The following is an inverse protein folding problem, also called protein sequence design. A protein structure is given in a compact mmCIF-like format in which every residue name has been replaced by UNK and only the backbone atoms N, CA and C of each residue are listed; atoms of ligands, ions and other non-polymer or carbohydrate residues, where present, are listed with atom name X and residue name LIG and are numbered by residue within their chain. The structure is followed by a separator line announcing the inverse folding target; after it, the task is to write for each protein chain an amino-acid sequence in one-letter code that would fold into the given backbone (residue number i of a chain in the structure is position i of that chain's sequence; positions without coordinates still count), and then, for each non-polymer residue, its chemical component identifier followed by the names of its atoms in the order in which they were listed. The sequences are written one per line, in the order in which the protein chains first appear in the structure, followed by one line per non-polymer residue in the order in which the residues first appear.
data_IF_753742435101
#
_entry.id   IF_753742435101
#
_cell.length_a   1.000
_cell.length_b   1.000
_cell.length_c   1.000
_cell.angle_alpha   90.00
_cell.angle_beta   90.00
_cell.angle_gamma   90.00
#
_symmetry.space_group_name_H-M   'P 1'
#
loop_
_entity.id
_entity.type
_entity.pdbx_description
1 polymer ?
#
# COMPACT_ATOMS: atom_id res chain seq x y z
N UNK A 1 42.50 -53.93 -25.37
CA UNK A 1 41.13 -53.15 -25.94
C UNK A 1 39.97 -53.72 -26.04
N UNK A 2 39.55 -54.32 -25.48
CA UNK A 2 38.18 -55.03 -25.45
C UNK A 2 36.93 -54.13 -26.21
N UNK A 3 36.02 -54.52 -26.47
CA UNK A 3 34.71 -54.01 -26.60
C UNK A 3 34.22 -53.39 -26.67
N UNK A 4 34.04 -53.41 -25.02
CA UNK A 4 33.22 -52.32 -24.03
C UNK A 4 34.02 -51.54 -24.63
N UNK A 5 35.34 -50.62 -24.98
CA UNK A 5 35.34 -49.55 -25.00
C UNK A 5 35.38 -48.69 -26.36
N UNK A 6 34.18 -49.37 -27.69
CA UNK A 6 33.94 -48.83 -28.48
C UNK A 6 33.10 -47.59 -28.35
N UNK A 7 32.52 -47.29 -27.59
CA UNK A 7 31.87 -45.88 -27.21
C UNK A 7 32.15 -44.98 -26.31
N UNK A 8 33.37 -45.36 -25.62
CA UNK A 8 34.39 -44.66 -24.45
C UNK A 8 34.59 -43.07 -25.06
N UNK A 9 34.93 -43.15 -26.41
CA UNK A 9 34.92 -42.13 -26.64
C UNK A 9 34.03 -40.35 -27.15
N UNK A 10 32.94 -41.41 -27.30
CA UNK A 10 31.58 -40.72 -27.64
C UNK A 10 31.17 -40.37 -26.31
N UNK A 11 31.16 -41.74 -25.44
CA UNK A 11 30.85 -40.98 -23.94
C UNK A 11 31.11 -40.17 -23.14
N UNK A 12 32.55 -39.99 -23.84
CA UNK A 12 33.09 -38.93 -22.99
C UNK A 12 32.80 -37.21 -23.85
N UNK A 13 32.60 -37.35 -25.04
CA UNK A 13 32.15 -35.96 -25.81
C UNK A 13 31.04 -35.64 -25.29
N UNK A 14 30.10 -36.70 -25.20
CA UNK A 14 28.69 -36.02 -24.48
C UNK A 14 28.70 -35.70 -22.97
N UNK A 15 29.26 -36.29 -22.38
CA UNK A 15 29.98 -35.95 -21.09
C UNK A 15 30.52 -34.54 -20.65
N UNK A 16 31.12 -34.72 -21.62
CA UNK A 16 31.72 -32.64 -21.90
C UNK A 16 30.88 -31.75 -22.32
N UNK A 17 30.14 -32.05 -23.27
CA UNK A 17 28.75 -31.30 -23.89
C UNK A 17 27.84 -30.91 -22.45
N UNK A 18 27.66 -32.64 -21.77
CA UNK A 18 26.23 -32.02 -20.40
C UNK A 18 27.16 -31.75 -19.83
N UNK A 19 28.35 -31.11 -19.27
CA UNK A 19 29.06 -30.13 -18.47
C UNK A 19 29.15 -28.92 -18.74
N UNK A 20 29.03 -28.59 -20.11
CA UNK A 20 28.85 -27.63 -20.73
C UNK A 20 27.73 -26.57 -20.64
N UNK A 21 26.68 -27.44 -20.80
CA UNK A 21 25.15 -27.22 -21.09
C UNK A 21 24.68 -27.27 -19.62
N UNK A 22 25.46 -28.08 -18.43
CA UNK A 22 25.16 -27.71 -16.77
C UNK A 22 25.80 -26.43 -16.59
N UNK A 23 26.86 -25.83 -16.54
CA UNK A 23 27.72 -24.85 -16.76
C UNK A 23 27.18 -23.73 -17.35
N UNK A 24 26.34 -23.66 -18.44
CA UNK A 24 25.39 -22.72 -19.36
C UNK A 24 24.15 -22.44 -18.15
N UNK A 25 23.71 -23.05 -17.70
CA UNK A 25 22.25 -23.38 -16.88
C UNK A 25 22.22 -23.00 -15.92
N UNK A 26 23.31 -23.20 -14.73
CA UNK A 26 24.01 -22.56 -13.64
C UNK A 26 24.26 -21.06 -14.21
N UNK A 27 24.98 -20.17 -14.56
CA UNK A 27 24.77 -19.05 -14.90
C UNK A 27 23.52 -18.83 -15.52
N UNK A 28 22.54 -18.78 -16.33
CA UNK A 28 21.36 -18.65 -15.93
C UNK A 28 20.47 -18.49 -15.43
N UNK A 29 20.55 -19.61 -14.30
CA UNK A 29 19.58 -19.48 -13.46
C UNK A 29 20.25 -19.01 -12.09
N UNK A 30 21.59 -18.55 -12.07
CA UNK A 30 21.83 -17.06 -10.92
C UNK A 30 21.75 -15.93 -11.96
N UNK A 31 21.48 -15.42 -13.10
CA UNK A 31 21.02 -14.46 -13.75
C UNK A 31 19.52 -14.00 -13.35
N UNK A 32 19.08 -15.07 -13.90
CA UNK A 32 17.71 -15.04 -13.32
C UNK A 32 17.12 -14.82 -11.96
N UNK A 33 17.62 -15.17 -10.93
CA UNK A 33 17.78 -15.17 -9.53
C UNK A 33 18.13 -14.26 -8.87
N UNK A 34 18.97 -13.33 -9.60
CA UNK A 34 19.50 -11.94 -9.09
C UNK A 34 18.44 -10.80 -9.38
N UNK A 35 17.81 -11.32 -11.09
CA UNK A 35 16.29 -10.52 -11.42
C UNK A 35 15.14 -10.37 -11.12
N UNK A 36 14.97 -11.78 -10.70
CA UNK A 36 13.99 -11.91 -9.83
C UNK A 36 14.15 -11.45 -8.17
N UNK A 37 15.15 -11.28 -7.90
CA UNK A 37 15.09 -10.44 -6.43
C UNK A 37 14.81 -9.30 -6.48
N UNK A 38 16.01 -8.29 -7.82
CA UNK A 38 15.74 -6.94 -8.25
C UNK A 38 14.35 -6.53 -8.14
N UNK A 39 13.65 -7.46 -8.98
CA UNK A 39 12.30 -7.34 -9.36
C UNK A 39 11.20 -7.27 -8.42
N UNK A 40 11.34 -8.28 -7.13
CA UNK A 40 10.82 -8.07 -5.89
C UNK A 40 10.55 -7.01 -5.19
N UNK A 41 12.18 -6.42 -4.94
CA UNK A 41 12.74 -5.22 -4.09
C UNK A 41 11.96 -4.18 -5.05
N UNK A 42 12.28 -3.78 -6.15
CA UNK A 42 11.33 -2.74 -7.01
C UNK A 42 9.72 -2.50 -6.08
N UNK A 43 9.15 -3.69 -7.00
CA UNK A 43 7.66 -3.99 -7.02
C UNK A 43 6.92 -3.71 -5.28
N UNK A 44 8.15 -4.53 -4.11
CA UNK A 44 7.56 -4.54 -3.01
C UNK A 44 7.90 -2.54 -2.48
N UNK A 45 8.95 -1.86 -2.81
CA UNK A 45 9.36 -0.91 -2.43
C UNK A 45 7.75 -0.13 -3.06
N UNK A 46 7.67 -0.01 -4.36
CA UNK A 46 6.49 0.56 -5.08
C UNK A 46 5.46 0.75 -4.79
N UNK A 47 4.98 -0.92 -4.39
CA UNK A 47 3.41 -1.01 -3.60
C UNK A 47 3.28 -0.02 -2.33
N UNK A 48 4.53 -0.51 -1.50
CA UNK A 48 4.49 0.15 0.11
C UNK A 48 4.75 1.11 0.00
N UNK A 49 5.15 2.01 -1.22
CA UNK A 49 5.03 3.54 -1.18
C UNK A 49 3.49 4.27 -1.48
N UNK A 50 2.99 3.47 -2.15
CA UNK A 50 1.70 3.76 -2.79
C UNK A 50 0.34 3.55 -1.79
N UNK A 51 0.75 2.04 -0.34
CA UNK A 51 -0.03 1.28 -0.25
C UNK A 51 -0.17 2.68 1.50
N UNK A 52 0.83 2.59 1.90
CA UNK A 52 0.90 3.95 2.98
C UNK A 52 1.06 5.32 2.72
N UNK A 53 1.36 5.47 1.57
CA UNK A 53 1.11 6.75 1.19
C UNK A 53 -0.89 7.20 1.16
N UNK A 54 -0.80 6.40 0.36
CA UNK A 54 -3.11 6.67 0.74
C UNK A 54 -3.13 6.14 1.83
N UNK A 55 -2.86 5.81 2.78
CA UNK A 55 -3.19 5.36 4.06
C UNK A 55 -2.70 6.68 4.65
N UNK A 56 -2.34 7.44 4.58
CA UNK A 56 -1.49 8.54 5.02
C UNK A 56 -2.68 9.87 4.87
N UNK A 57 -2.69 10.01 3.23
CA UNK A 57 -4.12 10.86 3.12
C UNK A 57 -5.02 10.44 3.48
N UNK A 58 -5.69 9.08 3.93
CA UNK A 58 -6.98 8.76 4.81
C UNK A 58 -7.00 9.08 5.97
N UNK A 59 -6.05 8.74 6.54
CA UNK A 59 -5.82 9.23 7.77
C UNK A 59 -6.05 10.70 8.11
N UNK A 60 -5.42 11.70 7.16
CA UNK A 60 -5.34 12.96 7.07
C UNK A 60 -7.04 13.80 6.77
N UNK A 61 -7.03 13.05 5.49
CA UNK A 61 -9.03 13.15 5.89
C UNK A 61 -9.65 13.20 6.80
N UNK A 62 -9.95 11.86 7.59
CA UNK A 62 -10.54 11.79 8.40
C UNK A 62 -9.90 12.18 9.81
N UNK A 63 -8.40 13.14 9.99
CA UNK A 63 -8.61 14.05 11.34
C UNK A 63 -9.21 15.42 10.65
N UNK A 64 -9.46 15.98 9.72
CA UNK A 64 -10.09 16.92 9.21
C UNK A 64 -11.43 16.19 9.86
N UNK A 65 -12.30 15.40 9.29
CA UNK A 65 -13.81 15.28 9.10
C UNK A 65 -13.80 14.72 10.88
N UNK A 66 -12.79 14.31 11.79
CA UNK A 66 -13.01 14.38 13.34
C UNK A 66 -13.58 15.72 14.10
N UNK A 67 -12.20 16.58 13.52
CA UNK A 67 -12.05 17.65 14.46
C UNK A 67 -13.35 18.62 13.99
N UNK A 68 -13.71 18.84 12.64
CA UNK A 68 -15.00 19.43 12.55
C UNK A 68 -16.62 18.49 13.11
N UNK A 69 -16.50 16.77 13.51
CA UNK A 69 -17.12 16.80 13.74
C UNK A 69 -17.34 16.50 15.35
N UNK A 70 -16.31 16.64 16.13
CA UNK A 70 -16.10 17.45 17.41
C UNK A 70 -16.76 18.83 17.66
N UNK A 71 -16.35 19.65 16.44
CA UNK A 71 -17.15 21.22 16.84
C UNK A 71 -18.49 21.07 16.38
N UNK A 72 -18.94 20.15 15.56
CA UNK A 72 -20.59 20.55 15.67
C UNK A 72 -21.61 19.53 17.06
N UNK A 73 -20.26 18.33 17.46
CA UNK A 73 -21.42 17.82 18.55
C UNK A 73 -21.31 18.88 19.63
N UNK A 74 -20.24 19.81 19.71
CA UNK A 74 -19.88 20.44 21.04
C UNK A 74 -21.63 21.69 20.71
N UNK A 75 -21.97 21.91 19.75
CA UNK A 75 -23.14 22.69 19.51
C UNK A 75 -24.25 22.59 20.06
N UNK A 76 -24.50 21.07 20.59
CA UNK A 76 -25.52 20.77 20.91
C UNK A 76 -25.72 20.46 22.60
N UNK A 77 -27.16 21.50 22.98
CA UNK A 77 -27.25 22.19 24.14
C UNK A 77 -27.46 20.81 25.29
N UNK A 78 -27.03 20.53 26.29
CA UNK A 78 -26.93 19.96 27.21
C UNK A 78 -27.48 20.94 28.32
N UNK A 79 -28.23 22.10 28.12
CA UNK A 79 -28.58 22.22 29.52
C UNK A 79 -30.31 21.70 29.56
N UNK A 80 -30.36 21.49 30.82
CA UNK A 80 -31.51 21.28 31.39
C UNK A 80 -32.95 21.95 31.27
N UNK A 81 -33.95 21.52 30.46
CA UNK A 81 -35.27 22.17 30.13
C UNK A 81 -36.17 21.78 31.43
N UNK A 82 -36.58 22.73 32.02
CA UNK A 82 -37.54 22.51 32.87
C UNK A 82 -38.18 21.75 32.72
N UNK A 83 -39.75 21.53 33.43
CA UNK A 83 -41.05 21.01 33.42
C UNK A 83 -41.73 21.95 33.10
N UNK A 84 -42.55 21.62 31.88
CA UNK A 84 -43.62 22.62 31.52
C UNK A 84 -42.85 23.72 30.57
N UNK A 85 -41.54 24.22 30.80
CA UNK A 85 -40.63 25.01 29.51
C UNK A 85 -40.65 24.17 28.16
N UNK A 86 -40.31 25.67 27.13
CA UNK A 86 -39.49 25.09 26.10
C UNK A 86 -38.65 24.62 26.35
N UNK A 87 -37.53 23.87 25.46
CA UNK A 87 -36.00 23.64 24.91
C UNK A 87 -35.93 24.99 24.42
N UNK A 88 -34.39 25.31 24.65
CA UNK A 88 -33.74 26.42 23.71
C UNK A 88 -33.78 26.48 22.37
N UNK A 89 -33.89 27.58 21.98
CA UNK A 89 -34.12 27.36 20.45
C UNK A 89 -32.03 27.46 19.55
N UNK A 90 -32.50 26.25 18.62
CA UNK A 90 -31.32 26.01 18.36
C UNK A 90 -30.58 27.45 16.81
N UNK A 91 -29.78 27.84 17.44
CA UNK A 91 -29.15 28.87 16.64
C UNK A 91 -27.95 28.51 15.56
N UNK A 92 -27.52 27.47 15.90
CA UNK A 92 -26.27 27.53 15.36
C UNK A 92 -25.79 27.19 14.09
N UNK A 93 -27.17 26.89 13.23
CA UNK A 93 -27.07 25.91 11.79
C UNK A 93 -26.34 27.11 10.59
N UNK A 94 -25.72 28.31 10.58
CA UNK A 94 -25.36 28.91 9.87
C UNK A 94 -23.77 28.15 10.29
N UNK A 95 -23.46 28.31 11.34
CA UNK A 95 -21.91 28.09 11.97
C UNK A 95 -21.59 26.62 11.34
N UNK A 96 -22.54 25.69 11.30
CA UNK A 96 -22.52 24.33 11.86
C UNK A 96 -22.47 24.45 9.66
N UNK A 97 -23.20 24.99 8.46
CA UNK A 97 -22.66 24.90 7.36
C UNK A 97 -21.63 25.53 7.20
N UNK A 98 -20.89 26.59 7.58
CA UNK A 98 -19.94 27.14 7.58
C UNK A 98 -18.25 26.05 7.70
N UNK A 99 -18.86 25.43 8.99
CA UNK A 99 -17.88 24.40 9.16
C UNK A 99 -17.66 23.14 8.44
N UNK A 100 -19.12 22.77 7.67
CA UNK A 100 -18.47 21.55 6.98
C UNK A 100 -18.28 22.06 5.69
N UNK A 101 -18.58 23.45 5.20
CA UNK A 101 -17.65 23.73 3.51
C UNK A 101 -16.18 23.96 3.82
N UNK A 102 -15.73 24.36 5.26
CA UNK A 102 -14.88 23.99 5.50
C UNK A 102 -13.43 22.95 5.64
N UNK A 103 -14.52 21.68 5.86
CA UNK A 103 -14.09 20.33 6.13
C UNK A 103 -13.82 19.98 4.77
N UNK A 104 -14.91 20.19 3.98
CA UNK A 104 -14.92 19.97 1.96
C UNK A 104 -13.77 20.16 1.84
N UNK A 105 -13.51 21.50 1.87
CA UNK A 105 -12.37 22.19 1.34
C UNK A 105 -10.95 21.58 2.03
N UNK A 106 -11.24 21.37 3.25
CA UNK A 106 -9.60 20.96 4.03
C UNK A 106 -9.34 19.25 3.57
N UNK A 107 -10.71 18.18 3.39
CA UNK A 107 -10.29 16.82 3.15
C UNK A 107 -9.94 16.83 1.42
N UNK A 108 -10.22 18.70 0.34
CA UNK A 108 -9.91 18.30 -1.14
C UNK A 108 -8.43 18.73 -1.44
N UNK A 109 -8.06 19.34 -0.22
CA UNK A 109 -6.60 20.21 -0.16
C UNK A 109 -5.46 18.99 0.15
N UNK A 110 -5.89 17.95 0.80
CA UNK A 110 -5.18 16.57 1.11
C UNK A 110 -5.26 15.71 0.12
N UNK A 111 -4.08 15.61 -0.68
CA UNK A 111 -3.37 14.30 -1.87
C UNK A 111 -2.15 14.32 -1.57
N UNK A 112 -2.23 12.56 -2.20
CA UNK A 112 -0.71 11.85 -1.90
C UNK A 112 0.09 12.40 -2.91
#
# INVERSE_FOLDING_TARGET
MGPEHKNLAQQTDVLGQLQAQIRGMDNEIMNEEAALGDFKRSSARALMGLKFGGLMECCEKGCVAADVGRAVVAEISEEPTPPGLARSVYMSHQQIQQRVAEAERGVTEIVF
#
